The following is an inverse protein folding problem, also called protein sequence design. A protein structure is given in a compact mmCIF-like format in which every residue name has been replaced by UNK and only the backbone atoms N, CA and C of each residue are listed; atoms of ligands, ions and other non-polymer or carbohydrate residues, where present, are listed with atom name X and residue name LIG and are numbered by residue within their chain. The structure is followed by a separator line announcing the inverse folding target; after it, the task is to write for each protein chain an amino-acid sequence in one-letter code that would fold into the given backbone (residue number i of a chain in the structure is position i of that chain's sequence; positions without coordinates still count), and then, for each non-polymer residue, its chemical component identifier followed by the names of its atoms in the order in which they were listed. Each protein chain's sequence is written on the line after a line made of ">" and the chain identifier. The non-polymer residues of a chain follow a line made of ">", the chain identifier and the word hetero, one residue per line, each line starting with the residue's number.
data_IF_623412783036
#
_entry.id   IF_623412783036
#
_cell.length_a   1.000
_cell.length_b   1.000
_cell.length_c   1.000
_cell.angle_alpha   90.00
_cell.angle_beta   90.00
_cell.angle_gamma   90.00
#
_symmetry.space_group_name_H-M   'P 1'
#
loop_
_entity.id
_entity.type
_entity.pdbx_description
1 polymer ?
#
# COMPACT_ATOMS: atom_id res chain seq x y z
N UNK A 1 -11.77 -4.39 -2.73
CA UNK A 1 -10.05 -4.85 -2.80
C UNK A 1 -9.57 -4.33 -3.90
N UNK A 2 -8.74 -3.57 -4.49
CA UNK A 2 -7.92 -3.20 -5.60
C UNK A 2 -6.52 -3.90 -5.69
N UNK A 3 -6.07 -4.55 -6.27
CA UNK A 3 -4.59 -4.06 -6.38
C UNK A 3 -4.03 -3.53 -7.63
N UNK A 4 -3.55 -2.44 -7.57
CA UNK A 4 -2.64 -1.90 -8.49
C UNK A 4 -0.96 -1.66 -8.59
N UNK A 5 -0.80 -1.90 -9.76
CA UNK A 5 0.98 -2.25 -9.94
C UNK A 5 1.53 -0.96 -11.05
N UNK A 6 2.33 -0.36 -10.40
CA UNK A 6 2.65 0.69 -10.98
C UNK A 6 4.24 0.26 -11.56
N UNK A 7 4.09 -0.08 -12.97
CA UNK A 7 5.28 -0.36 -13.65
C UNK A 7 6.93 0.67 -13.34
N UNK A 8 6.43 1.75 -13.16
CA UNK A 8 7.49 2.95 -12.86
C UNK A 8 8.08 2.52 -11.38
N UNK A 9 7.75 1.98 -10.53
CA UNK A 9 7.94 2.51 -9.14
C UNK A 9 8.02 0.52 -9.15
N UNK A 10 9.10 0.07 -7.98
CA UNK A 10 9.11 -1.18 -7.61
C UNK A 10 7.98 -1.39 -5.95
N UNK A 11 6.80 -1.01 -6.78
CA UNK A 11 5.25 -0.45 -5.41
C UNK A 11 4.30 -1.39 -5.64
N UNK A 12 3.81 -2.05 -4.78
CA UNK A 12 2.14 -2.91 -4.88
C UNK A 12 1.56 -2.08 -4.30
N UNK A 13 0.82 -1.72 -4.69
CA UNK A 13 -0.71 -1.00 -3.90
C UNK A 13 -1.94 -2.01 -3.77
N UNK A 14 -2.08 -2.06 -2.68
CA UNK A 14 -3.25 -2.58 -1.99
C UNK A 14 -4.51 -1.84 -1.43
N UNK A 15 -5.83 -1.20 -1.99
CA UNK A 15 -6.59 -0.55 -1.39
C UNK A 15 -7.80 -1.36 -1.10
N UNK A 16 -8.10 -1.25 0.39
CA UNK A 16 -9.72 -2.22 0.82
C UNK A 16 -10.97 -1.07 0.58
N UNK A 17 -10.45 -0.02 0.52
CA UNK A 17 -12.13 0.80 -0.02
C UNK A 17 -11.87 1.81 -1.13
N UNK A 18 -12.75 2.40 -2.07
CA UNK A 18 -12.49 3.83 -2.57
C UNK A 18 -12.26 4.69 -2.07
N UNK A 19 -10.63 5.50 -2.76
CA UNK A 19 -9.83 6.34 -2.03
C UNK A 19 -10.89 7.36 -1.39
N UNK A 20 -11.02 7.25 0.03
CA UNK A 20 -11.28 8.32 0.55
C UNK A 20 -10.31 8.51 1.39
N UNK A 21 -9.98 9.78 1.65
CA UNK A 21 -8.71 10.35 2.49
C UNK A 21 -7.93 9.20 3.39
N UNK A 22 -6.88 8.85 3.61
CA UNK A 22 -6.39 8.76 4.45
C UNK A 22 -5.55 9.38 5.18
N UNK A 23 -6.67 9.82 6.62
CA UNK A 23 -5.28 10.76 7.52
C UNK A 23 -4.58 10.84 7.98
N UNK A 24 -3.86 9.23 8.10
CA UNK A 24 -2.68 9.34 8.78
C UNK A 24 -1.91 7.75 7.73
N UNK A 25 -0.28 8.13 7.81
CA UNK A 25 0.17 6.85 7.40
C UNK A 25 1.31 6.69 8.28
N UNK A 26 1.57 5.22 8.15
CA UNK A 26 2.82 4.68 9.13
C UNK A 26 4.12 3.87 8.43
N UNK A 27 5.34 3.77 8.50
CA UNK A 27 6.32 3.27 7.77
C UNK A 27 6.61 2.23 8.44
N UNK A 28 6.72 1.00 8.29
CA UNK A 28 7.40 -0.31 8.73
C UNK A 28 8.54 -1.17 7.83
N UNK A 29 9.27 -1.19 7.95
CA UNK A 29 10.47 -1.90 6.94
C UNK A 29 10.46 -1.58 5.45
N UNK A 30 9.69 -2.03 4.71
CA UNK A 30 9.04 -1.56 3.00
C UNK A 30 7.82 -1.42 3.09
N UNK A 31 7.13 -1.48 4.06
CA UNK A 31 5.61 -1.27 4.00
C UNK A 31 4.97 0.32 4.11
N UNK A 32 4.32 0.64 3.40
CA UNK A 32 3.03 1.74 4.04
C UNK A 32 1.98 1.72 4.34
N UNK A 33 1.54 1.75 5.66
CA UNK A 33 0.58 1.33 5.93
C UNK A 33 -0.40 2.48 5.96
N UNK A 34 -1.63 2.97 5.29
CA UNK A 34 -2.50 3.85 5.52
C UNK A 34 -3.53 3.38 6.58
N UNK A 35 -3.92 4.73 7.32
CA UNK A 35 -5.47 5.06 8.02
C UNK A 35 -5.74 5.73 8.03
N UNK A 36 -7.12 5.70 8.48
CA UNK A 36 -8.34 6.60 8.87
C UNK A 36 -8.63 6.84 9.81
N UNK A 37 -8.37 7.34 10.91
CA UNK A 37 -8.18 7.17 12.10
C UNK A 37 -7.60 6.09 12.64
N UNK A 38 -8.12 4.97 13.24
CA UNK A 38 -7.76 3.27 13.72
C UNK A 38 -8.19 2.82 13.24
N UNK A 39 -8.32 2.79 11.15
CA UNK A 39 -8.83 1.84 10.51
C UNK A 39 -7.56 1.83 9.66
N UNK A 40 -7.25 0.61 9.53
CA UNK A 40 -6.28 0.63 8.10
C UNK A 40 -7.03 0.31 6.55
N UNK A 41 -7.03 1.77 5.74
CA UNK A 41 -7.53 1.41 4.90
C UNK A 41 -6.75 0.92 3.23
N UNK A 42 -5.58 0.47 3.72
CA UNK A 42 -4.71 0.85 2.63
C UNK A 42 -3.28 0.74 2.83
N UNK A 43 -2.51 -0.17 2.24
CA UNK A 43 -1.03 -0.79 1.98
C UNK A 43 -0.19 -0.33 1.05
N UNK A 44 0.84 0.44 0.81
CA UNK A 44 2.22 -0.12 -0.17
C UNK A 44 3.26 -0.69 0.07
N UNK A 45 3.47 -1.95 -0.65
CA UNK A 45 4.55 -2.51 -0.49
C UNK A 45 5.80 -1.82 -1.51
N UNK A 46 6.85 -1.56 -0.73
CA UNK A 46 7.96 -1.12 -1.77
C UNK A 46 9.07 -2.35 -1.81
N UNK A 47 9.34 -2.48 -2.59
CA UNK A 47 10.78 -3.19 -3.25
C UNK A 47 10.59 -4.70 -3.47
N UNK A 48 9.37 -5.12 -4.01
CA UNK A 48 8.84 -6.31 -4.53
C UNK A 48 9.52 -6.70 -5.50
N UNK A 49 10.75 -7.10 -5.66
CA UNK A 49 11.59 -7.46 -6.54
C UNK A 49 11.19 -9.42 -6.50
N UNK A 50 10.54 -9.65 -7.56
CA UNK A 50 9.42 -10.85 -8.07
C UNK A 50 10.66 -11.90 -6.92
N UNK A 51 9.74 -12.40 -5.60
CA UNK A 51 10.04 -14.04 -5.19
C UNK A 51 9.50 -14.70 -6.12
N UNK A 52 9.32 -14.76 -7.50
CA UNK A 52 9.29 -15.78 -8.32
C UNK A 52 10.42 -15.88 -9.25
N UNK A 53 11.10 -16.59 -8.53
CA UNK A 53 12.17 -17.33 -9.45
C UNK A 53 11.03 -18.73 -10.07
#
# INVERSE_FOLDING_TARGET
>A
MRIDYGEGADARYISFRKPRRATDSIVEDNVVYQYDGDLLVGMTVIGVKAAFG
#
